data_IF_548259618751
#
_entry.id   IF_548259618751
#
_cell.length_a   1.000
_cell.length_b   1.000
_cell.length_c   1.000
_cell.angle_alpha   90.00
_cell.angle_beta   90.00
_cell.angle_gamma   90.00
#
_symmetry.space_group_name_H-M   'P 1'
#
loop_
_entity.id
_entity.type
_entity.pdbx_description
1 polymer ?
#
# COMPACT_ATOMS: atom_id res chain seq x y z
N UNK A 1 -18.12 0.26 -5.23
CA UNK A 1 -16.77 0.76 -4.52
C UNK A 1 -16.71 0.17 -3.31
N UNK A 2 -14.71 -0.61 -4.02
CA UNK A 2 -14.40 -1.63 -3.04
C UNK A 2 -14.30 -1.19 -1.71
N UNK A 3 -14.62 -1.72 -0.14
CA UNK A 3 -14.59 -1.51 0.80
C UNK A 3 -13.08 -1.63 1.48
N UNK A 4 -12.68 -0.92 1.68
CA UNK A 4 -11.15 -1.00 2.18
C UNK A 4 -11.33 -0.65 4.11
N UNK A 5 -10.80 -1.97 4.20
CA UNK A 5 -10.64 -1.58 5.83
C UNK A 5 -9.83 -0.30 6.35
N UNK A 6 -9.38 -0.34 7.67
CA UNK A 6 -9.10 0.79 8.45
C UNK A 6 -7.23 0.80 7.92
N UNK A 7 -6.71 -0.02 8.21
CA UNK A 7 -5.33 -0.50 7.57
C UNK A 7 -5.28 -0.15 6.26
N UNK A 8 -6.19 -0.79 5.21
CA UNK A 8 -5.58 -0.29 3.73
C UNK A 8 -5.92 1.25 3.30
N UNK A 9 -6.97 1.56 3.88
CA UNK A 9 -7.51 3.29 3.54
C UNK A 9 -5.92 4.06 4.54
N UNK A 10 -5.43 3.28 5.58
CA UNK A 10 -4.18 4.53 5.83
C UNK A 10 -2.87 4.51 4.75
N UNK A 11 -3.20 2.83 4.12
CA UNK A 11 -2.09 2.58 3.60
C UNK A 11 -2.27 3.61 1.65
N UNK A 12 -3.37 3.63 1.64
CA UNK A 12 -3.93 4.35 0.13
C UNK A 12 -3.82 6.00 0.81
N UNK A 13 -4.35 6.27 2.15
CA UNK A 13 -3.72 7.84 2.44
C UNK A 13 -2.77 8.32 2.49
N UNK A 14 -1.57 7.28 2.94
CA UNK A 14 -0.39 7.96 3.11
C UNK A 14 0.81 7.79 1.72
N UNK A 15 0.28 7.32 0.28
CA UNK A 15 0.36 7.08 -0.72
C UNK A 15 0.14 8.46 -1.05
N UNK A 16 -1.14 8.60 -1.48
CA UNK A 16 -1.70 9.85 -2.16
C UNK A 16 -1.22 11.11 -1.78
N UNK A 17 -0.60 11.27 -0.11
CA UNK A 17 -0.35 12.17 0.38
C UNK A 17 1.20 12.39 -0.34
N UNK A 18 1.64 11.05 -0.59
CA UNK A 18 3.15 10.67 -1.11
C UNK A 18 2.99 10.79 -2.49
N UNK A 19 2.59 11.31 -3.41
CA UNK A 19 2.16 11.58 -4.55
C UNK A 19 2.13 10.44 -5.66
N UNK A 20 1.21 9.52 -4.77
CA UNK A 20 1.42 7.94 -5.19
C UNK A 20 2.10 6.73 -5.03
N UNK A 21 3.34 7.10 -4.62
CA UNK A 21 4.61 6.33 -4.56
C UNK A 21 5.36 6.09 -3.53
N UNK A 22 5.62 4.89 -2.85
CA UNK A 22 6.21 5.34 -2.00
C UNK A 22 7.81 3.95 -1.90
N UNK A 23 8.57 4.00 -1.54
CA UNK A 23 9.58 2.32 -1.49
C UNK A 23 8.28 2.04 -0.21
N UNK A 24 8.86 0.18 -0.08
CA UNK A 24 8.28 -0.08 0.76
C UNK A 24 8.29 -0.07 2.05
N UNK A 25 9.78 0.21 2.43
CA UNK A 25 10.55 0.46 3.93
C UNK A 25 10.07 1.76 4.12
N UNK A 26 9.71 2.98 3.48
CA UNK A 26 9.14 4.09 3.99
C UNK A 26 7.57 4.01 4.25
N UNK A 27 6.65 3.04 3.50
CA UNK A 27 5.66 2.63 3.73
C UNK A 27 5.37 1.97 5.16
N UNK A 28 6.13 1.03 5.23
CA UNK A 28 6.60 -0.06 6.42
C UNK A 28 6.76 1.03 7.55
N UNK A 29 8.10 2.06 7.69
CA UNK A 29 8.13 2.94 8.68
C UNK A 29 6.59 3.56 8.87
N UNK A 30 5.90 3.76 7.78
CA UNK A 30 4.68 5.04 8.07
C UNK A 30 3.56 4.12 9.26
N UNK A 31 3.28 2.58 8.54
CA UNK A 31 2.81 1.85 9.12
C UNK A 31 3.20 0.78 10.82
N UNK A 32 4.07 0.95 10.99
CA UNK A 32 4.42 0.58 12.23
C UNK A 32 4.02 1.10 13.31
N UNK A 33 3.64 2.19 13.58
CA UNK A 33 2.91 3.05 14.55
C UNK A 33 1.62 2.81 14.83
N UNK A 34 1.01 2.22 13.74
CA UNK A 34 -0.49 1.76 13.71
C UNK A 34 -1.02 0.66 13.44
N UNK A 35 -0.26 -0.26 12.97
CA UNK A 35 -0.50 -1.53 12.92
C UNK A 35 0.74 -2.65 11.97
N UNK A 36 0.30 -3.89 12.41
CA UNK A 36 1.66 -4.62 12.17
C UNK A 36 1.28 -5.61 10.30
N UNK A 37 1.98 -6.44 9.83
CA UNK A 37 1.91 -7.17 8.71
C UNK A 37 1.55 -6.61 7.24
N UNK A 38 2.19 -5.10 7.19
CA UNK A 38 1.82 -4.33 5.96
C UNK A 38 2.16 -5.07 4.71
N UNK A 39 2.79 -6.14 4.43
CA UNK A 39 2.85 -6.57 3.17
C UNK A 39 1.77 -7.60 3.10
N UNK A 40 1.11 -8.23 3.80
CA UNK A 40 -0.50 -9.31 3.87
C UNK A 40 -1.26 -8.16 3.60
N UNK A 41 -1.26 -6.93 3.97
CA UNK A 41 -2.14 -5.83 3.30
C UNK A 41 -1.64 -5.17 1.91
N UNK A 42 -0.68 -5.43 1.69
CA UNK A 42 -0.33 -4.51 0.73
C UNK A 42 -1.05 -5.78 -0.96
N UNK A 43 -0.39 -7.13 -0.38
CA UNK A 43 -0.80 -7.86 -1.02
C UNK A 43 -2.40 -8.04 -1.49
N UNK A 44 -3.36 -7.76 -0.50
CA UNK A 44 -4.87 -7.52 -0.63
C UNK A 44 -5.07 -6.40 -1.65
N UNK A 45 -4.53 -4.96 -1.24
CA UNK A 45 -4.44 -3.97 -1.86
C UNK A 45 -4.23 -4.13 -3.61
N UNK A 46 -3.12 -5.00 -3.94
CA UNK A 46 -2.74 -5.08 -5.56
C UNK A 46 -3.87 -6.33 -6.07
N UNK A 47 -4.29 -7.31 -5.13
CA UNK A 47 -5.49 -7.92 -5.50
C UNK A 47 -6.82 -7.48 -5.80
N UNK A 48 -7.03 -6.33 -4.86
CA UNK A 48 -8.03 -5.38 -5.31
C UNK A 48 -7.96 -4.82 -6.49
N UNK A 49 -6.79 -3.98 -7.57
CA UNK A 49 -6.09 -3.83 -8.23
C UNK A 49 -5.95 -1.98 -7.66
N UNK A 50 -5.42 -1.88 -6.30
CA UNK A 50 -5.60 -0.47 -6.27
C UNK A 50 -4.37 0.25 -6.23
N UNK A 51 -3.10 -0.98 -5.83
CA UNK A 51 -1.47 -1.01 -5.71
C UNK A 51 -0.82 -1.65 -6.60
N UNK A 52 0.18 -1.23 -6.90
CA UNK A 52 1.14 -2.01 -8.00
C UNK A 52 2.32 -2.20 -7.22
N UNK A 53 3.30 -3.41 -7.77
CA UNK A 53 4.89 -3.16 -7.00
C UNK A 53 5.42 -4.79 -7.59
N UNK A 54 6.54 -5.45 -7.86
CA UNK A 54 7.26 -6.20 -8.25
C UNK A 54 6.54 -7.47 -7.69
N UNK A 55 6.20 -8.63 -8.16
CA UNK A 55 6.68 -9.87 -7.63
C UNK A 55 4.81 -9.89 -6.61
N UNK A 56 4.89 -11.38 -6.17
CA UNK A 56 3.24 -11.33 -5.24
C UNK A 56 3.76 -10.81 -4.18
N UNK A 57 4.52 -10.24 -3.80
CA UNK A 57 4.78 -9.51 -1.80
C UNK A 57 6.12 -8.83 -2.19
N UNK A 58 5.94 -7.59 -1.67
CA UNK A 58 6.98 -6.44 -1.69
C UNK A 58 8.19 -7.46 -0.84
N UNK A 59 9.15 -7.44 -2.28
CA UNK A 59 11.08 -6.86 -1.62
C UNK A 59 11.08 -5.99 -0.85
N UNK A 60 12.14 -6.17 -0.04
CA UNK A 60 12.53 -4.99 0.61
C UNK A 60 13.09 -3.35 -0.08
N UNK A 61 13.63 -3.77 -1.56
CA UNK A 61 13.37 -2.45 -1.94
C UNK A 61 12.36 -2.42 -3.33
N UNK A 62 10.98 -2.62 -3.00
CA UNK A 62 10.10 -2.51 -3.80
C UNK A 62 9.62 -1.41 -3.76
N UNK A 63 9.20 -0.35 -4.97
CA UNK A 63 8.41 0.27 -5.13
C UNK A 63 7.03 0.36 -5.22
N UNK A 64 6.23 0.87 -4.48
CA UNK A 64 4.22 0.41 -4.30
C UNK A 64 3.90 2.00 -4.80
N UNK A 65 2.91 1.37 -6.15
CA UNK A 65 2.89 2.72 -6.77
C UNK A 65 1.05 2.54 -6.48
N UNK A 66 0.29 3.54 -6.35
CA UNK A 66 -1.16 3.88 -6.04
C UNK A 66 -1.53 3.79 -7.76
N UNK A 67 -2.77 2.42 -8.09
CA UNK A 67 -3.18 2.73 -9.45
C UNK A 67 -4.12 4.01 -9.66
N UNK A 68 -4.26 4.49 -10.17
CA UNK A 68 -5.11 5.56 -10.59
C UNK A 68 -6.86 4.62 -10.88
N UNK A 69 -7.22 4.01 -9.73
CA UNK A 69 -8.66 4.06 -9.80
C UNK A 69 -9.50 4.99 -9.25
N UNK A 70 -10.67 5.57 -9.92
CA UNK A 70 -11.04 6.39 -9.23
C UNK A 70 -12.33 5.85 -7.98
N UNK A 71 -11.48 6.47 -7.19
CA UNK A 71 -12.25 6.07 -5.75
C UNK A 71 -13.14 7.17 -4.99
#
# INVERSE_FOLDING_TARGET
MVELSVEEKFIVKNLKENGGELKYTELQTLCQEEFEGVRLILKKLKEKQIVSYEGVIPGYSAEIKLIEVSI
#
